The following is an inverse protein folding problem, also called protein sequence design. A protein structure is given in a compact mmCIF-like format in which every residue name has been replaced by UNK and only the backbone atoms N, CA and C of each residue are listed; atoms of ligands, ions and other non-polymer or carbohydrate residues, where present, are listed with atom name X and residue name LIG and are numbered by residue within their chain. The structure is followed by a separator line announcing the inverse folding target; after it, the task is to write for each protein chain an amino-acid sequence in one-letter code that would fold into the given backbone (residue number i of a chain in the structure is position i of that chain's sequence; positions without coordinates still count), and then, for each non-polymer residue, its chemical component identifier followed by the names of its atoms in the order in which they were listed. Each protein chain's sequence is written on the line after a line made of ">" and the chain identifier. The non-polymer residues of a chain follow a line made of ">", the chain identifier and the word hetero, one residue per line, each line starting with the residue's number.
data_IF_698371169571
#
_entry.id   IF_698371169571
#
_cell.length_a   1.000
_cell.length_b   1.000
_cell.length_c   1.000
_cell.angle_alpha   90.00
_cell.angle_beta   90.00
_cell.angle_gamma   90.00
#
_symmetry.space_group_name_H-M   'P 1'
#
loop_
_entity.id
_entity.type
_entity.pdbx_description
1 polymer ?
#
# COMPACT_ATOMS: atom_id res chain seq x y z
N UNK A 1 -4.29 3.36 20.73
CA UNK A 1 -4.24 2.43 19.51
C UNK A 1 -5.42 1.26 20.44
N UNK A 2 -6.31 1.00 19.32
CA UNK A 2 -7.58 -0.26 19.03
C UNK A 2 -7.16 -0.74 18.97
N UNK A 3 -5.98 -1.53 17.85
CA UNK A 3 -5.66 -2.83 16.93
C UNK A 3 -4.69 -2.06 15.86
N UNK A 4 -4.30 -3.37 15.73
CA UNK A 4 -3.51 -3.29 14.52
C UNK A 4 -3.49 -4.48 13.61
N UNK A 5 -4.09 -4.01 11.85
CA UNK A 5 -3.62 -4.93 11.09
C UNK A 5 -2.67 -4.88 10.04
N UNK A 6 -2.10 -6.12 9.36
CA UNK A 6 -0.86 -6.53 8.59
C UNK A 6 -1.68 -7.50 7.59
N UNK A 7 -1.07 -6.72 6.58
CA UNK A 7 -1.40 -7.72 5.33
C UNK A 7 -0.14 -7.87 4.20
N UNK A 8 0.37 -8.98 3.44
CA UNK A 8 1.47 -8.95 2.54
C UNK A 8 0.70 -8.78 1.45
N UNK A 9 1.41 -8.41 -0.26
CA UNK A 9 1.30 -8.62 -1.34
C UNK A 9 2.97 -8.70 -1.95
N UNK A 10 2.54 -9.38 -3.06
CA UNK A 10 4.25 -10.05 -3.79
C UNK A 10 3.44 -9.02 -5.13
N UNK A 11 4.60 -8.83 -6.07
CA UNK A 11 4.16 -8.46 -7.84
C UNK A 11 5.69 -9.19 -8.36
N UNK A 12 5.46 -10.05 -9.34
CA UNK A 12 6.79 -9.95 -10.10
C UNK A 12 6.55 -9.35 -11.54
N UNK A 13 7.07 -8.52 -12.04
CA UNK A 13 7.07 -7.85 -13.37
C UNK A 13 5.80 -7.10 -13.63
N UNK A 14 5.21 -7.23 -12.63
CA UNK A 14 3.37 -6.53 -12.82
C UNK A 14 3.26 -5.29 -11.79
N UNK A 15 2.13 -5.04 -12.49
CA UNK A 15 1.48 -3.66 -11.49
C UNK A 15 0.22 -4.50 -11.10
N UNK A 16 -0.44 -4.39 -9.28
CA UNK A 16 -1.12 -5.04 -8.47
C UNK A 16 -1.64 -3.54 -8.11
N UNK A 17 -2.94 -3.60 -7.91
CA UNK A 17 -3.46 -2.50 -7.49
C UNK A 17 -4.43 -3.31 -6.20
N UNK A 18 -4.41 -2.47 -5.00
CA UNK A 18 -4.74 -2.74 -3.35
C UNK A 18 -5.36 -2.14 -3.64
N UNK A 19 -6.59 -2.64 -2.61
CA UNK A 19 -7.79 -2.20 -2.15
C UNK A 19 -8.32 -2.83 -1.36
N UNK A 20 -8.86 -2.17 -0.37
CA UNK A 20 -9.77 -2.58 0.99
C UNK A 20 -10.31 -1.80 1.84
N UNK A 21 -11.90 -2.27 1.83
CA UNK A 21 -13.03 -1.60 2.79
C UNK A 21 -13.29 -2.09 3.95
N UNK A 22 -13.44 -1.21 4.81
CA UNK A 22 -13.94 -1.73 6.35
C UNK A 22 -14.69 -0.49 6.88
N UNK A 23 -15.25 -1.16 7.70
CA UNK A 23 -16.05 -0.14 8.95
C UNK A 23 -15.65 0.93 9.06
N UNK A 24 -15.84 2.16 9.04
CA UNK A 24 -15.35 3.72 9.27
C UNK A 24 -14.45 3.27 10.38
N UNK A 25 -12.98 4.06 10.57
CA UNK A 25 -11.91 4.27 11.27
C UNK A 25 -10.76 5.11 11.42
N UNK A 26 -10.16 5.39 12.28
CA UNK A 26 -9.37 6.50 12.31
C UNK A 26 -8.00 5.80 12.72
N UNK A 27 -6.90 5.51 11.42
CA UNK A 27 -5.76 5.02 11.20
C UNK A 27 -4.75 5.66 10.83
N UNK A 28 -3.45 5.20 11.33
CA UNK A 28 -2.32 5.95 10.47
C UNK A 28 -2.31 4.31 9.31
N UNK A 29 -1.61 4.56 8.40
CA UNK A 29 -2.33 3.61 7.30
C UNK A 29 -0.42 3.73 6.48
N UNK A 30 0.52 2.49 6.49
CA UNK A 30 1.85 2.44 6.20
C UNK A 30 1.93 1.37 5.15
N UNK A 31 2.47 1.64 3.99
CA UNK A 31 2.57 0.76 3.12
C UNK A 31 4.64 0.79 3.07
N UNK A 32 5.34 -0.37 2.76
CA UNK A 32 6.61 -0.33 3.25
C UNK A 32 7.34 -1.98 2.03
N UNK A 33 7.62 -1.59 1.43
CA UNK A 33 8.53 -2.32 0.37
C UNK A 33 9.50 -3.03 1.67
N UNK A 34 9.69 -4.40 1.62
CA UNK A 34 10.15 -5.28 2.61
C UNK A 34 11.17 -5.92 1.92
N UNK A 35 10.87 -6.46 0.26
CA UNK A 35 11.73 -7.04 -0.43
C UNK A 35 11.86 -6.50 -2.02
N UNK A 36 13.23 -6.38 -2.38
CA UNK A 36 13.56 -6.65 -4.12
C UNK A 36 14.43 -7.34 -4.28
N UNK A 37 14.18 -8.23 -5.46
CA UNK A 37 15.30 -9.01 -5.68
C UNK A 37 14.99 -9.64 -7.11
N UNK A 38 15.88 -10.08 -8.17
CA UNK A 38 15.51 -10.91 -9.26
C UNK A 38 15.58 -11.88 -8.87
N UNK A 39 14.44 -12.87 -9.52
CA UNK A 39 14.68 -14.64 -8.81
C UNK A 39 15.31 -15.14 -10.27
N UNK A 40 15.50 -14.16 -11.88
CA UNK A 40 15.96 -14.95 -12.82
C UNK A 40 17.44 -14.43 -13.10
N UNK A 41 18.04 -13.82 -12.36
CA UNK A 41 19.18 -13.00 -12.35
C UNK A 41 19.80 -12.62 -13.69
N UNK A 42 18.88 -12.16 -14.71
CA UNK A 42 18.89 -11.28 -15.59
C UNK A 42 18.86 -9.87 -15.72
N UNK A 43 17.74 -9.27 -14.53
CA UNK A 43 17.44 -8.18 -14.48
C UNK A 43 18.17 -7.12 -13.51
N UNK A 44 19.54 -7.29 -14.44
CA UNK A 44 20.40 -6.35 -13.72
C UNK A 44 20.60 -4.85 -14.39
N UNK A 45 20.66 -3.90 -14.11
CA UNK A 45 19.54 -3.43 -12.57
C UNK A 45 18.33 -3.55 -12.42
N UNK A 46 18.26 -3.55 -11.26
CA UNK A 46 16.42 -3.95 -11.19
C UNK A 46 15.76 -2.49 -11.65
N UNK A 47 14.92 -2.35 -12.23
CA UNK A 47 14.39 -1.37 -12.93
C UNK A 47 13.78 -0.17 -11.58
N UNK A 48 12.75 -0.94 -11.38
CA UNK A 48 12.07 0.00 -10.43
C UNK A 48 10.51 -1.25 -9.91
N UNK A 49 10.85 -0.88 -7.89
CA UNK A 49 9.95 -1.37 -7.49
C UNK A 49 9.34 -0.02 -6.50
N UNK A 50 7.92 0.23 -6.53
CA UNK A 50 6.99 1.23 -5.54
C UNK A 50 5.53 0.81 -5.29
N UNK A 51 6.45 0.95 -3.55
CA UNK A 51 4.69 0.49 -2.80
C UNK A 51 3.88 2.21 -2.70
N UNK A 52 3.20 1.87 -2.54
CA UNK A 52 2.29 3.39 -2.27
C UNK A 52 1.00 3.28 -2.45
N UNK A 53 0.43 4.59 -1.69
CA UNK A 53 -1.47 4.46 -1.64
C UNK A 53 -1.19 5.51 -2.20
N UNK A 54 -2.76 6.04 -2.96
CA UNK A 54 -2.72 6.69 -4.33
C UNK A 54 -4.20 7.59 -3.84
N UNK A 55 -5.16 6.79 -2.61
CA UNK A 55 -6.18 7.36 -2.11
C UNK A 55 -7.28 6.62 -1.58
N UNK A 56 -7.72 7.71 -0.79
CA UNK A 56 -8.62 6.68 0.53
C UNK A 56 -9.84 7.51 0.76
N UNK A 57 -11.10 6.82 0.56
CA UNK A 57 -12.33 7.12 1.19
C UNK A 57 -12.86 7.45 2.47
N UNK A 58 -13.54 8.50 2.70
CA UNK A 58 -14.38 8.80 4.44
C UNK A 58 -15.51 8.23 4.34
N UNK A 59 -16.38 8.19 5.39
CA UNK A 59 -17.53 7.89 6.33
C UNK A 59 -18.61 8.48 5.36
N UNK A 60 -18.29 10.40 5.08
CA UNK A 60 -19.16 10.81 4.41
C UNK A 60 -19.34 10.36 2.86
N UNK A 61 -18.36 9.67 2.82
CA UNK A 61 -18.22 9.25 0.93
C UNK A 61 -17.30 10.63 -0.01
N UNK A 62 -16.44 11.30 0.62
CA UNK A 62 -15.30 11.90 -0.05
C UNK A 62 -14.63 11.15 -0.16
N UNK A 63 -14.00 11.24 -1.62
CA UNK A 63 -12.80 10.42 -2.16
C UNK A 63 -11.53 11.78 -2.22
N UNK A 64 -10.38 11.41 -1.14
CA UNK A 64 -9.28 11.98 -0.90
C UNK A 64 -8.29 11.36 -2.00
N UNK A 65 -7.34 12.36 -3.02
CA UNK A 65 -6.39 11.29 -3.77
C UNK A 65 -5.01 11.69 -3.32
N UNK A 66 -4.13 10.99 -2.36
CA UNK A 66 -3.16 10.99 -2.28
C UNK A 66 -2.05 11.80 -3.41
N UNK A 67 -0.61 12.55 -2.38
CA UNK A 67 0.46 12.76 -3.47
C UNK A 67 1.13 11.98 -3.87
N UNK A 68 1.46 11.64 -5.17
CA UNK A 68 2.31 10.20 -5.28
C UNK A 68 3.56 10.06 -4.57
N UNK A 69 3.52 8.77 -4.33
CA UNK A 69 4.66 7.79 -3.66
C UNK A 69 4.29 7.98 -2.18
N UNK A 70 2.80 7.96 -2.05
CA UNK A 70 2.65 8.21 -0.03
C UNK A 70 2.83 6.55 0.70
N UNK A 71 4.00 6.45 1.12
CA UNK A 71 4.30 5.03 2.05
C UNK A 71 3.20 5.22 3.51
N UNK A 72 2.94 6.46 3.61
CA UNK A 72 1.99 6.22 5.12
C UNK A 72 1.11 7.82 4.94
N UNK A 73 0.08 7.42 5.82
CA UNK A 73 -1.02 8.70 6.03
C UNK A 73 -2.08 8.56 6.95
N UNK A 74 -1.91 9.45 7.77
CA UNK A 74 -3.18 9.20 8.88
C UNK A 74 -4.24 10.17 8.16
N UNK A 75 -5.65 9.75 8.29
CA UNK A 75 -7.00 10.09 8.20
C UNK A 75 -7.43 9.03 9.21
N UNK A 76 -9.16 9.75 9.15
CA UNK A 76 -10.17 9.83 10.08
C UNK A 76 -11.02 9.20 9.68
N UNK A 77 -12.01 8.36 10.29
CA UNK A 77 -13.23 8.00 9.76
C UNK A 77 -13.02 7.52 8.10
N UNK A 78 -11.88 6.84 7.74
CA UNK A 78 -11.51 5.69 6.50
C UNK A 78 -12.24 4.58 6.60
N UNK A 79 -13.03 4.81 4.97
CA UNK A 79 -13.84 3.36 4.84
C UNK A 79 -13.07 2.19 3.65
N UNK A 80 -12.37 3.21 3.39
CA UNK A 80 -11.60 2.61 1.81
C UNK A 80 -9.97 3.36 1.69
N UNK A 81 -9.35 2.28 1.42
CA UNK A 81 -7.64 2.57 0.95
C UNK A 81 -7.77 2.16 -0.20
N UNK A 82 -6.84 2.65 -1.29
CA UNK A 82 -6.44 2.28 -2.32
C UNK A 82 -5.04 2.57 -2.67
N UNK A 83 -3.90 1.31 -2.92
CA UNK A 83 -2.63 1.67 -3.59
C UNK A 83 -2.24 0.80 -4.70
N UNK A 84 -1.24 1.24 -4.74
CA UNK A 84 -0.66 0.42 -6.21
C UNK A 84 1.13 -0.38 -5.42
N UNK A 85 1.14 -1.52 -5.88
CA UNK A 85 2.57 -2.50 -6.18
C UNK A 85 3.12 -2.29 -7.26
N UNK A 86 4.10 -1.70 -7.66
CA UNK A 86 4.71 -1.55 -9.37
C UNK A 86 6.21 -2.33 -9.12
N UNK A 87 6.10 -3.32 -9.25
CA UNK A 87 7.14 -4.04 -9.91
C UNK A 87 7.84 -4.25 -11.36
N UNK A 88 8.85 -3.46 -11.65
CA UNK A 88 9.63 -4.10 -13.25
C UNK A 88 10.55 -4.68 -13.15
N UNK A 89 10.46 -5.68 -13.83
CA UNK A 89 12.07 -6.24 -13.72
C UNK A 89 12.16 -7.22 -12.97
N UNK A 90 11.24 -7.16 -11.49
CA UNK A 90 12.12 -7.83 -10.42
C UNK A 90 10.52 -8.68 -9.46
N UNK A 91 11.35 -9.40 -8.46
CA UNK A 91 10.54 -9.53 -7.24
C UNK A 91 10.00 -8.53 -6.49
N UNK A 92 9.16 -8.06 -5.72
CA UNK A 92 8.75 -7.18 -4.56
C UNK A 92 7.53 -7.81 -3.64
N UNK A 93 7.66 -7.33 -2.72
CA UNK A 93 7.21 -7.55 -1.45
C UNK A 93 6.97 -6.54 -0.93
N UNK A 94 5.56 -6.16 -0.42
CA UNK A 94 5.63 -5.36 0.26
C UNK A 94 4.23 -5.59 1.58
N UNK A 95 4.98 -4.63 2.73
CA UNK A 95 3.91 -5.71 3.59
C UNK A 95 3.00 -3.48 4.24
N UNK A 96 1.89 -3.75 4.33
CA UNK A 96 0.70 -3.60 4.65
C UNK A 96 0.29 -3.46 6.35
N UNK A 97 0.17 -2.42 7.20
CA UNK A 97 0.21 -1.56 8.46
C UNK A 97 -0.85 -0.80 8.24
N UNK A 98 -1.82 -1.31 9.47
CA UNK A 98 -2.91 -0.22 9.87
C UNK A 98 -2.97 0.04 11.53
N UNK A 99 -1.96 0.78 12.01
CA UNK A 99 -2.65 0.94 13.05
C UNK A 99 -4.06 1.72 13.32
N UNK A 100 -4.87 1.16 14.13
CA UNK A 100 -5.97 2.09 14.40
C UNK A 100 -7.01 2.43 15.86
N UNK A 101 -6.77 3.68 15.11
CA UNK A 101 -7.54 4.47 16.99
C UNK A 101 -9.35 4.54 16.62
N UNK A 102 -10.07 4.38 17.41
CA UNK A 102 -11.52 4.44 17.51
C UNK A 102 -11.33 5.77 17.43
#
# INVERSE_FOLDING_TARGET
>A
MKGQWIAWHEAWNQTVSIQYSFAPVTAVVQMSLSSRFDWDEWATPIARAIAAWIRYRTADGAMHDLPVHTPTFYARDITEVSGLLISDNCHTDVVLNWFIWA
#
